data_IF_414375566236
#
_entry.id   IF_414375566236
#
_cell.length_a   1.000
_cell.length_b   1.000
_cell.length_c   1.000
_cell.angle_alpha   90.00
_cell.angle_beta   90.00
_cell.angle_gamma   90.00
#
_symmetry.space_group_name_H-M   'P 1'
#
loop_
_entity.id
_entity.type
_entity.pdbx_description
1 polymer ?
#
# COMPACT_ATOMS: atom_id res chain seq x y z
N UNK A 1 -16.89 -53.81 36.97
CA UNK A 1 -16.57 -53.20 38.90
C UNK A 1 -17.00 -52.28 38.38
N UNK A 2 -18.36 -51.93 39.48
CA UNK A 2 -18.65 -50.98 39.82
C UNK A 2 -18.27 -49.98 40.95
N UNK A 3 -18.39 -48.68 40.77
CA UNK A 3 -18.05 -47.94 41.97
C UNK A 3 -18.96 -46.93 42.36
N UNK A 4 -20.01 -46.95 43.45
CA UNK A 4 -21.02 -46.59 44.11
C UNK A 4 -20.59 -45.70 45.19
N UNK A 5 -20.48 -44.31 45.59
CA UNK A 5 -20.25 -43.20 46.47
C UNK A 5 -20.00 -41.85 46.09
N UNK A 6 -20.71 -40.94 46.64
CA UNK A 6 -20.74 -39.47 46.38
C UNK A 6 -18.81 -39.19 47.17
N UNK A 7 -18.22 -39.17 46.33
CA UNK A 7 -16.88 -38.49 47.46
C UNK A 7 -16.60 -37.09 46.48
N UNK A 8 -16.84 -36.30 47.65
CA UNK A 8 -16.25 -34.89 47.48
C UNK A 8 -14.72 -35.20 47.71
N UNK A 9 -14.10 -34.44 46.68
CA UNK A 9 -12.32 -34.63 46.74
C UNK A 9 -12.10 -33.19 47.02
N UNK A 10 -11.83 -32.84 48.45
CA UNK A 10 -10.99 -31.50 48.60
C UNK A 10 -9.44 -32.11 48.37
N UNK A 11 -8.83 -30.84 47.72
CA UNK A 11 -7.47 -30.60 46.96
C UNK A 11 -6.06 -30.91 48.25
N UNK A 12 -6.32 -32.42 48.19
CA UNK A 12 -4.80 -32.65 49.04
C UNK A 12 -4.26 -33.90 48.05
N UNK A 13 -2.66 -33.26 48.03
CA UNK A 13 -1.62 -33.81 47.52
C UNK A 13 -1.75 -34.95 46.74
N UNK A 14 -1.80 -35.21 45.67
CA UNK A 14 -1.25 -36.13 45.13
C UNK A 14 -2.27 -36.73 43.84
N UNK A 15 -3.20 -36.05 43.40
CA UNK A 15 -3.40 -36.44 42.01
C UNK A 15 -4.17 -35.31 41.00
N UNK A 16 -3.33 -34.91 40.44
CA UNK A 16 -4.22 -33.74 38.98
C UNK A 16 -5.00 -34.44 38.04
N UNK A 17 -6.56 -35.00 39.00
CA UNK A 17 -7.60 -35.15 38.03
C UNK A 17 -8.46 -33.37 38.23
N UNK A 18 -8.14 -32.38 37.14
CA UNK A 18 -8.64 -31.58 36.83
C UNK A 18 -9.86 -31.53 36.20
N UNK A 19 -9.70 -32.66 35.65
CA UNK A 19 -10.26 -33.14 34.42
C UNK A 19 -11.12 -34.19 34.60
N UNK A 20 -12.40 -33.95 35.57
CA UNK A 20 -13.75 -34.62 35.66
C UNK A 20 -14.56 -33.56 35.95
N UNK A 21 -15.45 -33.63 34.34
CA UNK A 21 -16.76 -33.04 34.85
C UNK A 21 -17.97 -33.88 35.37
N UNK A 22 -19.02 -32.98 36.21
CA UNK A 22 -20.69 -33.03 36.32
C UNK A 22 -21.53 -32.32 36.04
N UNK A 23 -21.95 -32.61 35.16
CA UNK A 23 -22.92 -31.38 34.22
C UNK A 23 -21.99 -30.66 32.57
N UNK A 24 -22.61 -29.82 32.37
CA UNK A 24 -22.15 -29.23 30.97
C UNK A 24 -20.63 -28.35 30.83
N UNK A 25 -20.01 -27.94 32.02
CA UNK A 25 -19.13 -26.71 32.06
C UNK A 25 -18.49 -26.90 32.76
N UNK A 26 -16.77 -26.87 32.90
CA UNK A 26 -15.82 -27.06 33.62
C UNK A 26 -15.10 -24.83 33.42
N UNK A 27 -14.84 -25.03 35.02
CA UNK A 27 -13.96 -23.87 35.51
C UNK A 27 -12.96 -24.22 36.02
N UNK A 28 -11.91 -22.84 36.21
CA UNK A 28 -10.62 -22.86 36.59
C UNK A 28 -10.50 -22.03 37.21
N UNK A 29 -9.63 -21.93 38.66
CA UNK A 29 -10.02 -20.55 39.44
C UNK A 29 -7.90 -20.72 40.24
N UNK A 30 -7.07 -20.57 39.46
CA UNK A 30 -6.19 -19.70 39.91
C UNK A 30 -4.82 -19.40 38.78
N UNK A 31 -5.19 -19.54 37.75
CA UNK A 31 -3.78 -19.46 36.80
C UNK A 31 -4.13 -19.26 35.23
N UNK A 32 -3.28 -19.27 35.02
CA UNK A 32 -3.54 -19.15 33.08
C UNK A 32 -3.46 -20.91 33.17
N UNK A 33 -4.72 -21.08 31.71
CA UNK A 33 -4.71 -22.10 31.28
C UNK A 33 -4.04 -22.38 30.22
N UNK A 34 -2.90 -23.39 30.18
CA UNK A 34 -2.41 -23.67 29.16
C UNK A 34 -2.96 -25.08 28.16
N UNK A 35 -2.81 -24.78 27.07
CA UNK A 35 -3.06 -26.16 26.16
C UNK A 35 -1.95 -26.53 25.40
N UNK A 36 -1.25 -27.51 25.40
CA UNK A 36 0.02 -27.64 24.82
C UNK A 36 1.30 -27.53 25.53
N UNK A 37 1.21 -26.40 26.43
CA UNK A 37 2.28 -26.10 27.05
C UNK A 37 2.00 -25.91 28.86
N UNK A 38 3.21 -26.33 29.81
CA UNK A 38 3.17 -26.50 31.49
C UNK A 38 3.30 -24.69 31.89
N UNK A 39 3.56 -23.81 30.74
CA UNK A 39 4.72 -22.57 31.59
C UNK A 39 3.40 -21.49 30.55
N UNK A 40 2.18 -21.65 30.60
CA UNK A 40 1.08 -20.43 30.36
C UNK A 40 1.77 -18.91 30.19
N UNK A 41 2.12 -18.06 29.16
CA UNK A 41 3.09 -16.76 29.35
C UNK A 41 1.42 -15.95 29.95
N UNK A 42 0.26 -16.28 29.16
CA UNK A 42 -1.39 -15.19 29.48
C UNK A 42 -2.43 -16.34 29.87
N UNK A 43 -3.80 -15.76 30.58
CA UNK A 43 -4.91 -16.13 30.83
C UNK A 43 -5.08 -17.71 30.09
N UNK A 44 -4.98 -16.85 28.67
CA UNK A 44 -5.44 -18.63 27.89
C UNK A 44 -3.83 -18.18 26.95
N UNK A 45 -3.15 -19.96 27.22
CA UNK A 45 -2.42 -19.85 26.09
C UNK A 45 -2.10 -21.33 25.07
N UNK A 46 -2.59 -21.21 23.95
CA UNK A 46 -1.90 -22.52 23.39
C UNK A 46 -0.48 -22.83 22.95
N UNK A 47 0.04 -23.69 23.31
CA UNK A 47 1.55 -23.91 23.34
C UNK A 47 1.63 -24.67 21.73
N UNK A 48 2.70 -24.90 21.65
CA UNK A 48 3.27 -25.20 20.01
C UNK A 48 4.21 -24.55 18.90
N UNK A 49 3.87 -25.10 18.19
CA UNK A 49 4.94 -24.34 16.79
C UNK A 49 3.94 -23.23 16.06
N UNK A 50 4.37 -22.19 16.19
CA UNK A 50 3.81 -21.06 15.52
C UNK A 50 3.09 -21.29 13.79
N UNK A 51 1.66 -21.47 13.46
CA UNK A 51 1.83 -21.70 11.82
C UNK A 51 1.55 -23.33 11.58
N UNK A 52 1.54 -24.18 13.15
CA UNK A 52 1.09 -25.46 13.01
C UNK A 52 -0.03 -26.19 14.12
N UNK A 53 0.15 -25.53 15.27
CA UNK A 53 -0.68 -25.51 16.13
C UNK A 53 -1.55 -24.38 16.25
N UNK A 54 -3.05 -24.70 16.51
CA UNK A 54 -4.00 -24.09 16.77
C UNK A 54 -5.33 -24.22 17.14
N UNK A 55 -6.45 -23.21 16.85
CA UNK A 55 -7.59 -23.85 17.47
C UNK A 55 -8.72 -24.45 16.73
N UNK A 56 -8.53 -25.09 16.21
CA UNK A 56 -9.41 -26.66 15.02
C UNK A 56 -10.80 -25.92 15.29
N UNK A 57 -11.88 -25.79 14.28
CA UNK A 57 -12.78 -25.44 13.95
C UNK A 57 -13.59 -26.64 13.48
N UNK A 58 -15.03 -26.58 13.76
CA UNK A 58 -15.88 -28.11 13.08
C UNK A 58 -15.65 -27.94 11.00
N UNK A 59 -15.39 -26.76 10.63
CA UNK A 59 -15.31 -27.21 9.37
C UNK A 59 -14.11 -27.40 8.50
N UNK A 60 -13.22 -28.10 9.76
CA UNK A 60 -11.86 -28.87 9.40
C UNK A 60 -10.57 -27.05 9.01
N UNK A 61 -10.91 -25.90 9.67
CA UNK A 61 -9.74 -25.36 9.81
C UNK A 61 -8.90 -24.98 11.13
N UNK A 62 -8.13 -24.87 10.83
CA UNK A 62 -7.24 -24.34 12.24
C UNK A 62 -6.82 -22.74 12.27
N UNK A 63 -7.21 -22.20 13.15
CA UNK A 63 -6.68 -20.93 13.24
C UNK A 63 -4.92 -20.78 13.91
N UNK A 64 -4.17 -20.81 13.43
CA UNK A 64 -2.67 -20.97 13.42
C UNK A 64 -1.88 -19.77 14.26
N UNK A 65 -2.42 -18.50 13.53
CA UNK A 65 -2.72 -17.39 13.50
C UNK A 65 -3.70 -16.11 13.92
N UNK A 66 -3.84 -14.96 14.74
CA UNK A 66 -4.52 -14.22 14.89
C UNK A 66 -5.08 -13.85 13.32
N UNK A 67 -5.73 -14.03 12.74
CA UNK A 67 -6.35 -13.62 11.80
C UNK A 67 -5.56 -12.69 10.55
N UNK A 68 -4.36 -13.62 9.53
CA UNK A 68 -3.54 -13.08 8.28
C UNK A 68 -4.20 -12.78 7.32
N UNK A 69 -5.79 -12.05 7.38
CA UNK A 69 -6.69 -12.04 6.25
C UNK A 69 -6.43 -10.15 6.27
N UNK A 70 -5.68 -9.90 6.47
CA UNK A 70 -5.19 -8.37 6.19
C UNK A 70 -4.85 -8.04 4.56
N UNK A 71 -5.14 -6.71 4.81
CA UNK A 71 -4.50 -5.62 2.92
C UNK A 71 -2.73 -6.43 2.92
N UNK A 72 -2.05 -6.93 1.96
CA UNK A 72 -1.38 -7.50 1.49
C UNK A 72 0.09 -6.38 2.22
N UNK A 73 0.96 -6.62 2.00
CA UNK A 73 2.39 -5.59 2.44
C UNK A 73 2.40 -5.40 0.57
N UNK A 74 2.74 -3.62 0.64
CA UNK A 74 3.13 -3.26 -0.32
C UNK A 74 1.66 -2.51 -1.16
N UNK A 75 1.18 -2.75 -0.61
CA UNK A 75 -0.36 -1.75 -1.35
C UNK A 75 -0.64 -0.70 -0.67
N UNK A 76 -1.18 0.29 -1.06
CA UNK A 76 -1.36 1.47 -1.10
C UNK A 76 -2.77 1.86 -1.31
N UNK A 77 -2.86 2.78 -0.19
CA UNK A 77 -4.38 3.43 -0.11
C UNK A 77 -4.16 4.93 0.33
N UNK A 78 -5.14 5.44 0.13
CA UNK A 78 -5.45 6.89 0.41
C UNK A 78 -5.73 7.25 1.51
N UNK A 79 -5.24 7.96 2.60
CA UNK A 79 -5.98 8.25 3.86
C UNK A 79 -6.28 9.42 4.05
N UNK A 80 -7.79 9.64 4.49
CA UNK A 80 -7.73 10.98 5.31
C UNK A 80 -7.21 11.60 6.46
N UNK A 81 -6.59 10.93 7.05
CA UNK A 81 -5.87 11.22 8.28
C UNK A 81 -4.41 11.49 7.93
N UNK A 82 -3.90 12.23 8.76
CA UNK A 82 -2.78 13.23 8.69
C UNK A 82 -1.47 12.72 8.91
N UNK A 83 -1.82 11.11 9.47
CA UNK A 83 -0.30 9.97 9.49
C UNK A 83 -1.04 8.68 9.54
N UNK A 84 -0.06 8.14 8.96
CA UNK A 84 -0.37 6.68 8.69
C UNK A 84 -0.78 5.69 10.26
N UNK A 85 -1.78 5.14 10.23
CA UNK A 85 -2.59 3.86 11.35
C UNK A 85 -1.45 2.65 11.68
N UNK A 86 -1.00 2.47 12.68
CA UNK A 86 0.11 1.21 13.03
C UNK A 86 -0.32 0.02 11.50
N UNK A 87 1.13 -0.13 11.27
CA UNK A 87 1.17 -1.06 10.22
C UNK A 87 1.22 -0.82 9.03
N UNK A 88 1.49 0.57 8.49
CA UNK A 88 1.14 1.34 7.64
C UNK A 88 2.19 2.33 7.75
N UNK A 89 2.75 2.82 6.77
CA UNK A 89 3.92 3.82 6.26
C UNK A 89 3.50 4.97 5.85
N UNK A 90 4.27 6.22 5.75
CA UNK A 90 3.89 6.85 4.74
C UNK A 90 4.85 6.91 3.28
N UNK A 91 4.24 7.25 2.07
CA UNK A 91 4.79 6.81 0.58
C UNK A 91 5.50 7.80 0.82
N UNK A 92 6.22 8.59 1.60
CA UNK A 92 7.37 9.98 1.34
C UNK A 92 8.92 9.58 0.82
N UNK A 93 9.40 8.63 0.40
CA UNK A 93 10.40 8.52 0.08
C UNK A 93 11.33 8.19 0.94
N UNK A 94 11.19 7.95 2.14
CA UNK A 94 11.71 7.37 3.47
C UNK A 94 12.78 6.20 2.60
N UNK A 95 13.60 5.90 3.81
CA UNK A 95 14.36 4.89 3.91
C UNK A 95 14.06 4.23 5.18
N UNK A 96 13.58 3.11 5.14
CA UNK A 96 13.14 2.19 6.04
C UNK A 96 13.97 0.44 5.99
N UNK A 97 13.68 0.36 7.67
CA UNK A 97 14.61 -0.91 7.91
C UNK A 97 14.11 -2.41 7.35
N UNK A 98 14.93 -3.04 6.42
CA UNK A 98 14.72 -4.10 5.68
C UNK A 98 14.49 -4.98 6.87
N UNK A 99 14.65 -5.11 7.79
CA UNK A 99 14.78 -6.28 8.87
C UNK A 99 13.17 -6.16 9.49
N UNK A 100 12.92 -5.00 10.36
CA UNK A 100 11.91 -4.26 10.51
C UNK A 100 10.46 -4.49 9.84
N UNK A 101 10.72 -4.19 8.20
CA UNK A 101 9.36 -4.31 7.09
C UNK A 101 10.05 -5.22 6.39
N UNK A 102 10.12 -6.77 6.64
CA UNK A 102 10.58 -7.82 5.68
C UNK A 102 9.67 -8.10 5.01
N UNK A 103 8.39 -8.09 5.36
CA UNK A 103 7.14 -8.44 4.55
C UNK A 103 7.10 -7.35 3.19
N UNK A 104 7.27 -6.21 3.62
CA UNK A 104 7.37 -5.33 2.64
C UNK A 104 8.42 -5.27 1.67
N UNK A 105 9.69 -5.18 3.06
CA UNK A 105 10.93 -5.42 1.56
C UNK A 105 10.53 -6.93 0.49
N UNK A 106 10.13 -8.25 1.17
CA UNK A 106 10.21 -8.88 -0.15
C UNK A 106 8.93 -8.72 -0.82
N UNK A 107 7.82 -7.62 -0.72
CA UNK A 107 6.97 -6.66 -1.80
C UNK A 107 7.57 -5.89 -2.66
N UNK A 108 8.42 -5.22 -2.57
CA UNK A 108 9.02 -3.93 -3.16
C UNK A 108 9.97 -4.18 -3.10
N UNK A 109 10.83 -4.57 -2.64
CA UNK A 109 12.88 -4.82 -2.91
C UNK A 109 13.05 -3.35 -2.53
N UNK A 110 13.62 -3.16 -3.75
CA UNK A 110 14.85 -1.55 -3.64
C UNK A 110 14.11 -0.98 -4.75
N UNK A 111 13.02 -1.61 -5.51
CA UNK A 111 12.39 -0.42 -6.44
C UNK A 111 12.38 0.95 -6.51
N UNK A 112 12.27 1.17 -5.23
CA UNK A 112 12.44 2.76 -5.41
C UNK A 112 13.44 3.76 -4.75
N UNK A 113 14.62 2.77 -4.46
CA UNK A 113 15.73 2.91 -4.13
C UNK A 113 16.52 2.22 -3.03
N UNK A 114 17.74 1.90 -3.57
CA UNK A 114 18.64 0.72 -2.37
C UNK A 114 19.10 1.21 -0.91
N UNK A 115 18.36 2.49 -0.78
CA UNK A 115 18.24 2.89 0.93
C UNK A 115 19.57 3.13 0.66
N UNK A 116 20.59 2.73 1.92
CA UNK A 116 22.09 2.74 2.71
C UNK A 116 22.69 1.64 1.84
N UNK A 117 22.12 0.89 0.84
CA UNK A 117 22.64 0.18 0.38
C UNK A 117 23.54 -1.63 1.02
N UNK A 118 23.00 -1.60 2.12
CA UNK A 118 22.74 -2.38 2.88
C UNK A 118 21.52 -2.97 3.98
N UNK A 119 20.84 -2.16 4.67
CA UNK A 119 20.23 -2.63 6.12
C UNK A 119 18.71 -1.76 5.72
N UNK A 120 18.64 -1.03 4.53
CA UNK A 120 17.18 -0.35 4.57
C UNK A 120 16.84 -0.05 3.39
N UNK A 121 15.84 0.06 2.75
CA UNK A 121 15.33 0.82 1.25
C UNK A 121 14.54 1.74 1.55
N UNK A 122 13.84 2.69 0.07
CA UNK A 122 13.60 3.16 -0.41
C UNK A 122 12.20 3.25 -0.18
N UNK A 123 11.40 4.28 0.28
CA UNK A 123 9.81 4.36 0.05
C UNK A 123 9.35 4.58 -1.23
N UNK A 124 8.12 4.53 -1.60
CA UNK A 124 7.51 5.23 -3.07
C UNK A 124 7.71 6.75 -2.17
N UNK A 125 7.65 7.77 -3.03
CA UNK A 125 7.35 9.24 -3.17
C UNK A 125 6.24 9.51 -3.87
N UNK A 126 5.05 9.26 -3.02
CA UNK A 126 3.87 9.58 -4.24
C UNK A 126 3.55 11.27 -3.35
N UNK A 127 4.06 11.72 -2.78
CA UNK A 127 3.57 13.48 -2.64
C UNK A 127 3.54 14.00 -3.80
N UNK A 128 2.57 14.51 -4.03
CA UNK A 128 2.22 15.90 -5.11
C UNK A 128 1.95 15.08 -7.01
N UNK A 129 1.53 13.44 -7.12
CA UNK A 129 1.84 13.16 -7.90
C UNK A 129 0.14 12.46 -7.97
N UNK A 130 -0.15 12.60 -9.07
CA UNK A 130 -1.60 11.81 -9.85
C UNK A 130 -0.95 10.03 -9.73
N UNK A 131 -1.82 8.87 -9.24
CA UNK A 131 -1.45 7.59 -9.72
C UNK A 131 -2.31 7.65 -10.96
N UNK A 132 -1.33 6.87 -11.64
CA UNK A 132 -2.20 5.72 -12.92
C UNK A 132 -2.29 4.93 -13.09
N UNK A 133 -2.68 3.82 -13.28
CA UNK A 133 -2.99 2.31 -13.86
C UNK A 133 -1.86 2.51 -15.00
N UNK A 134 -0.64 1.16 -14.08
CA UNK A 134 0.16 0.70 -14.93
C UNK A 134 -0.01 -0.02 -16.30
N UNK A 135 -0.03 0.56 -17.13
CA UNK A 135 -0.05 0.16 -18.51
C UNK A 135 -0.08 -1.68 -18.84
N UNK A 136 0.93 -1.99 -18.78
CA UNK A 136 1.16 -3.25 -18.77
C UNK A 136 1.28 -3.97 -20.35
N UNK A 137 2.25 -3.50 -20.93
CA UNK A 137 1.24 -3.62 -22.46
C UNK A 137 0.16 -2.94 -23.16
N UNK A 138 -0.95 -1.96 -22.41
CA UNK A 138 -2.03 -1.94 -23.15
C UNK A 138 -1.50 -0.20 -24.18
N UNK A 139 -2.41 -0.43 -25.34
CA UNK A 139 -1.87 1.27 -26.10
C UNK A 139 -2.84 2.01 -25.61
N UNK A 140 -4.08 2.42 -24.55
CA UNK A 140 -4.62 3.09 -24.04
C UNK A 140 -3.40 4.33 -23.21
N UNK A 141 -2.04 3.87 -23.14
CA UNK A 141 -1.34 4.63 -22.55
C UNK A 141 -0.73 4.82 -23.76
N UNK A 142 -0.35 5.80 -25.12
CA UNK A 142 0.43 5.96 -26.09
C UNK A 142 2.23 6.16 -25.99
N UNK A 143 2.51 6.80 -24.30
CA UNK A 143 3.31 7.27 -23.88
C UNK A 143 4.40 6.08 -22.98
N UNK A 144 3.72 5.07 -22.80
CA UNK A 144 4.25 4.43 -21.65
C UNK A 144 5.96 3.90 -21.76
N UNK A 145 6.11 4.11 -22.75
CA UNK A 145 7.68 3.54 -23.20
C UNK A 145 8.47 4.98 -23.15
N UNK A 146 8.11 6.08 -22.72
CA UNK A 146 8.81 7.12 -22.39
C UNK A 146 8.85 7.60 -20.95
N UNK A 147 8.12 6.69 -20.09
CA UNK A 147 8.02 7.08 -18.91
C UNK A 147 9.48 6.87 -18.20
N UNK A 148 9.66 7.95 -17.43
CA UNK A 148 11.16 8.25 -16.84
C UNK A 148 11.37 7.36 -15.26
N UNK A 149 12.72 7.58 -14.99
CA UNK A 149 13.37 6.86 -14.20
C UNK A 149 12.46 6.95 -12.50
N UNK A 150 12.13 5.79 -12.04
CA UNK A 150 11.60 5.56 -10.95
C UNK A 150 12.48 5.62 -9.62
N UNK A 151 14.04 6.06 -9.59
CA UNK A 151 15.00 5.87 -8.54
C UNK A 151 15.90 4.92 -8.88
N UNK A 152 15.56 3.85 -9.24
CA UNK A 152 16.23 2.56 -9.86
C UNK A 152 16.83 2.46 -10.92
N UNK A 153 16.86 3.48 -12.12
CA UNK A 153 17.10 3.45 -13.07
C UNK A 153 16.37 3.13 -14.14
N UNK A 154 15.04 2.39 -13.92
CA UNK A 154 14.14 1.71 -14.56
C UNK A 154 13.03 2.74 -15.05
N UNK A 155 13.21 2.64 -16.66
CA UNK A 155 12.54 4.00 -17.03
C UNK A 155 10.94 2.82 -18.00
N UNK A 156 10.45 3.49 -18.71
CA UNK A 156 9.46 2.55 -19.69
C UNK A 156 8.15 1.86 -18.97
N UNK A 157 7.92 1.14 -19.68
CA UNK A 157 6.60 0.44 -19.45
C UNK A 157 6.58 -0.40 -18.12
N UNK A 158 7.08 0.00 -16.95
CA UNK A 158 6.67 -0.50 -15.45
C UNK A 158 6.36 0.27 -14.21
N UNK A 159 5.80 -0.65 -13.71
CA UNK A 159 5.60 -0.08 -12.05
C UNK A 159 6.13 1.32 -11.76
N UNK A 160 5.90 2.21 -11.09
CA UNK A 160 6.57 3.10 -10.32
C UNK A 160 7.09 4.18 -11.47
N UNK A 161 7.57 3.97 -12.88
CA UNK A 161 7.85 4.86 -13.24
C UNK A 161 6.97 6.50 -13.75
N UNK A 162 7.59 7.28 -14.33
CA UNK A 162 6.77 8.80 -14.15
C UNK A 162 6.99 9.07 -15.25
N UNK A 163 5.46 10.02 -15.42
CA UNK A 163 5.25 10.73 -16.43
C UNK A 163 5.16 12.21 -16.11
N UNK A 164 5.92 13.74 -16.75
CA UNK A 164 5.83 14.63 -15.89
C UNK A 164 4.78 15.02 -16.48
N UNK A 165 4.40 16.60 -16.29
CA UNK A 165 2.99 17.42 -16.87
C UNK A 165 3.04 17.23 -17.81
N UNK A 166 2.70 17.44 -18.86
CA UNK A 166 2.15 17.99 -20.48
C UNK A 166 1.01 18.31 -20.99
N UNK A 167 0.82 19.44 -21.86
CA UNK A 167 -0.02 19.87 -22.51
C UNK A 167 -0.54 19.24 -24.08
N UNK A 168 -1.41 18.36 -24.44
CA UNK A 168 -1.95 18.12 -25.30
C UNK A 168 -1.20 18.80 -26.82
N UNK A 169 -1.08 18.81 -27.83
CA UNK A 169 -0.26 19.31 -29.04
C UNK A 169 -1.12 20.05 -29.43
N UNK A 170 -1.33 21.12 -29.73
CA UNK A 170 -2.25 21.64 -30.60
C UNK A 170 -1.58 22.99 -31.07
N UNK A 171 -2.35 23.62 -32.34
CA UNK A 171 -1.83 25.08 -32.95
C UNK A 171 -3.28 25.84 -32.76
N UNK A 172 -2.32 26.87 -33.06
CA UNK A 172 -3.21 28.48 -33.33
C UNK A 172 -3.45 29.17 -34.82
N UNK A 173 -4.62 29.09 -35.62
CA UNK A 173 -4.58 29.49 -36.66
C UNK A 173 -4.94 31.15 -36.66
N UNK A 174 -4.12 32.34 -37.08
CA UNK A 174 -4.35 33.62 -37.28
C UNK A 174 -4.54 33.98 -38.88
N UNK A 175 -6.07 34.37 -39.01
CA UNK A 175 -6.19 34.83 -40.14
C UNK A 175 -5.47 36.06 -40.33
N UNK A 176 -4.37 35.96 -41.58
CA UNK A 176 -4.71 37.65 -42.08
C UNK A 176 -5.53 38.51 -42.12
N UNK A 177 -5.56 39.50 -42.08
CA UNK A 177 -6.84 40.46 -42.89
C UNK A 177 -6.52 40.51 -43.88
N UNK A 178 -6.95 39.97 -44.84
CA UNK A 178 -7.08 40.15 -46.79
C UNK A 178 -7.21 41.62 -46.62
N UNK A 179 -6.58 42.77 -46.76
CA UNK A 179 -6.58 44.19 -47.24
C UNK A 179 -7.86 44.04 -48.83
N UNK A 180 -8.75 44.45 -48.71
CA UNK A 180 -9.69 44.63 -49.64
C UNK A 180 -8.68 44.60 -50.90
N UNK A 181 -9.62 44.46 -52.18
CA UNK A 181 -8.88 44.83 -53.54
C UNK A 181 -8.44 46.27 -53.64
N UNK A 182 -6.79 46.33 -54.23
CA UNK A 182 -6.84 47.59 -54.51
C UNK A 182 -6.55 48.31 -55.70
N UNK A 183 -7.15 49.49 -55.67
CA UNK A 183 -7.23 49.81 -56.97
C UNK A 183 -5.90 49.46 -58.02
N UNK A 184 -6.10 49.62 -59.23
CA UNK A 184 -5.04 48.94 -60.74
C UNK A 184 -4.06 50.05 -60.01
N UNK A 185 -3.02 49.97 -59.84
CA UNK A 185 -2.08 51.06 -59.77
C UNK A 185 -1.17 51.15 -58.21
N UNK A 186 -1.93 50.80 -57.51
CA UNK A 186 -1.37 51.56 -55.81
C UNK A 186 -0.28 50.50 -55.12
N UNK A 187 0.44 50.93 -54.56
CA UNK A 187 1.08 50.16 -54.41
C UNK A 187 1.46 49.07 -53.30
N UNK A 188 1.39 47.53 -53.41
CA UNK A 188 0.90 46.66 -52.25
C UNK A 188 2.15 46.71 -51.21
N UNK A 189 0.94 47.28 -50.02
CA UNK A 189 2.31 47.31 -48.86
C UNK A 189 1.66 46.31 -48.03
N UNK A 190 2.05 44.73 -48.25
CA UNK A 190 1.77 43.46 -47.39
C UNK A 190 2.75 44.04 -46.31
N UNK A 191 2.18 44.34 -45.03
CA UNK A 191 2.59 45.07 -43.61
C UNK A 191 2.89 43.22 -43.37
N UNK A 192 4.38 42.93 -43.24
CA UNK A 192 5.22 41.66 -42.46
C UNK A 192 3.87 41.37 -41.56
N UNK A 193 3.60 40.10 -41.65
CA UNK A 193 2.79 39.34 -40.44
C UNK A 193 3.40 39.71 -39.40
N UNK A 194 3.03 40.54 -38.12
CA UNK A 194 3.32 40.29 -36.67
C UNK A 194 2.70 38.89 -36.09
N UNK A 195 3.77 38.15 -35.94
CA UNK A 195 3.57 36.84 -35.59
C UNK A 195 2.98 37.43 -34.19
N UNK A 196 1.58 36.97 -33.38
CA UNK A 196 1.05 37.59 -32.36
C UNK A 196 1.52 36.40 -31.48
N UNK A 197 2.00 36.23 -30.83
CA UNK A 197 2.46 35.11 -29.83
C UNK A 197 1.33 35.28 -28.90
N UNK A 198 0.62 34.74 -28.02
CA UNK A 198 -0.24 34.98 -26.99
C UNK A 198 0.85 34.77 -25.51
N UNK A 199 0.55 35.30 -24.79
CA UNK A 199 1.58 35.40 -23.73
C UNK A 199 1.16 33.95 -22.85
N UNK A 200 2.05 33.53 -21.51
CA UNK A 200 1.65 32.39 -21.04
C UNK A 200 0.53 32.89 -20.37
N UNK A 201 -0.07 31.46 -20.36
CA UNK A 201 -1.57 31.40 -19.57
C UNK A 201 -1.80 30.09 -18.94
N UNK A 202 -2.36 30.03 -17.58
CA UNK A 202 -1.99 28.94 -16.52
C UNK A 202 -0.76 29.17 -15.46
N UNK A 203 -1.04 28.14 -14.88
CA UNK A 203 0.10 28.14 -13.54
C UNK A 203 1.17 26.96 -14.20
N UNK A 204 2.09 26.57 -12.93
CA UNK A 204 3.19 25.56 -13.33
C UNK A 204 2.68 24.91 -13.47
N UNK A 205 1.38 24.12 -13.13
CA UNK A 205 0.70 22.77 -14.02
C UNK A 205 -0.20 22.61 -13.98
N UNK A 206 -0.86 22.33 -15.37
CA UNK A 206 -1.88 21.37 -15.80
C UNK A 206 -2.42 20.30 -15.10
N UNK A 207 -3.48 20.42 -14.28
CA UNK A 207 -4.22 19.27 -13.33
C UNK A 207 -6.02 19.14 -13.13
N UNK A 208 -6.64 18.29 -13.16
CA UNK A 208 -8.08 18.74 -12.41
C UNK A 208 -7.99 18.92 -10.88
N UNK A 209 -9.37 19.63 -10.73
CA UNK A 209 -9.55 20.03 -9.00
C UNK A 209 -9.11 18.84 -8.45
N UNK A 210 -8.16 18.68 -7.63
CA UNK A 210 -7.53 17.75 -6.12
C UNK A 210 -8.08 17.97 -5.06
N UNK A 211 -7.78 16.95 -4.14
CA UNK A 211 -7.91 17.72 -2.74
C UNK A 211 -6.32 16.61 -2.43
N UNK A 212 -5.71 16.73 -1.26
CA UNK A 212 -4.59 16.48 -0.72
C UNK A 212 -5.54 15.04 0.25
N UNK A 213 -4.56 13.82 0.21
CA UNK A 213 -4.74 12.58 0.75
C UNK A 213 -3.38 11.92 1.26
N UNK A 214 -3.13 11.41 2.37
CA UNK A 214 -2.02 10.57 2.92
C UNK A 214 -1.99 9.41 2.14
N UNK A 215 -1.13 9.39 1.05
CA UNK A 215 -0.66 8.02 0.62
C UNK A 215 -0.42 6.66 1.93
N UNK A 216 -0.98 6.01 1.78
CA UNK A 216 -0.09 4.90 3.27
C UNK A 216 0.12 3.29 2.12
N UNK A 217 1.44 3.29 2.72
CA UNK A 217 2.03 1.57 2.15
C UNK A 217 1.69 0.99 2.91
N UNK A 218 1.16 -0.31 3.15
CA UNK A 218 1.59 -1.17 3.98
C UNK A 218 2.32 -2.02 4.19
N UNK A 219 3.13 -2.05 5.59
CA UNK A 219 4.24 -2.87 5.80
C UNK A 219 3.72 -4.41 6.13
#
# INVERSE_FOLDING_TARGET
>A
MAFTGPGSLTPGSGDPVFWRVNGSNVYYSSGNVGIGTTTPAAKLTIGGTAGVDGIKFPDGTTQTTAATGGVPAGVVVASAASTCSTGWLAANGSNVSRTTYSTLFAAISTMYGTGDGSTTFTLPDYRGYFLRGWANGSTVDPDRASRTNRGDGTTGDNVGTKQMDEFKAHTHGSAAATTGALPQGAADWVAPAKGTITGSAGGNETRPVNIYVLYCIKT
#
